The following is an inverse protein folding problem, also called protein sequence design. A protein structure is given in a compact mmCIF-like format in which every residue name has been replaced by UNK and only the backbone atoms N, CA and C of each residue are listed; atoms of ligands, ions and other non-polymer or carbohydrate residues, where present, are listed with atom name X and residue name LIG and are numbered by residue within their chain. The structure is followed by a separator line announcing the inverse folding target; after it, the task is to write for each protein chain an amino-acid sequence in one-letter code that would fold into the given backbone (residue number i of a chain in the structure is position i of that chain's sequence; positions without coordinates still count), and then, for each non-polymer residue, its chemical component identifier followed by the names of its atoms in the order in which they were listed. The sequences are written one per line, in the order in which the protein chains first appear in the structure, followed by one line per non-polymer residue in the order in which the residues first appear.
data_IF_931836679990
#
_entry.id   IF_931836679990
#
_cell.length_a   1.000
_cell.length_b   1.000
_cell.length_c   1.000
_cell.angle_alpha   90.00
_cell.angle_beta   90.00
_cell.angle_gamma   90.00
#
_symmetry.space_group_name_H-M   'P 1'
#
loop_
_entity.id
_entity.type
_entity.pdbx_description
1 polymer ?
#
# COMPACT_ATOMS: atom_id res chain seq x y z
N UNK A 1 -6.81 -13.23 38.32
CA UNK A 1 -6.23 -12.33 36.63
C UNK A 1 -5.81 -13.88 36.44
N UNK A 2 -6.11 -14.17 35.18
CA UNK A 2 -5.79 -15.68 34.61
C UNK A 2 -4.47 -15.25 33.73
N UNK A 3 -3.59 -15.86 33.66
CA UNK A 3 -2.16 -16.05 33.21
C UNK A 3 -2.39 -16.70 31.76
N UNK A 4 -3.32 -16.89 30.92
CA UNK A 4 -3.56 -17.60 29.75
C UNK A 4 -2.97 -16.32 28.06
N UNK A 5 -2.18 -15.46 28.79
CA UNK A 5 -1.93 -14.44 27.69
C UNK A 5 -0.88 -15.28 26.74
N UNK A 6 -1.22 -15.83 25.62
CA UNK A 6 -0.41 -16.62 24.39
C UNK A 6 1.05 -15.91 24.73
N UNK A 7 2.00 -16.24 24.70
CA UNK A 7 3.35 -16.80 24.68
C UNK A 7 3.84 -16.16 22.83
N UNK A 8 3.22 -15.53 22.21
CA UNK A 8 3.14 -16.44 20.40
C UNK A 8 3.22 -14.85 20.19
N UNK A 9 4.17 -14.19 19.84
CA UNK A 9 4.30 -13.10 18.53
C UNK A 9 3.36 -11.80 18.81
N UNK A 10 3.97 -10.05 19.25
CA UNK A 10 4.58 -9.37 18.11
C UNK A 10 5.18 -8.01 18.72
N UNK A 11 5.72 -8.31 20.04
CA UNK A 11 6.24 -7.22 20.62
C UNK A 11 7.89 -6.47 20.33
N UNK A 12 8.30 -6.96 19.39
CA UNK A 12 9.66 -6.81 18.74
C UNK A 12 9.39 -6.26 17.45
N UNK A 13 8.79 -5.18 17.48
CA UNK A 13 8.92 -4.40 15.78
C UNK A 13 9.65 -3.25 15.42
N UNK A 14 10.51 -3.04 16.72
CA UNK A 14 12.29 -2.54 15.96
C UNK A 14 13.00 -3.09 16.28
N UNK A 15 13.27 -3.71 15.35
CA UNK A 15 15.08 -4.17 15.29
C UNK A 15 15.20 -6.07 16.04
N UNK A 16 15.28 -6.85 15.02
CA UNK A 16 15.93 -7.84 15.09
C UNK A 16 16.06 -8.39 16.33
N UNK A 17 14.34 -9.83 16.32
CA UNK A 17 14.80 -11.21 17.37
C UNK A 17 15.55 -12.39 16.06
N UNK A 18 16.12 -13.46 16.45
CA UNK A 18 16.39 -14.40 15.40
C UNK A 18 16.09 -15.47 16.22
N UNK A 19 15.93 -16.87 15.48
CA UNK A 19 15.92 -18.01 16.48
C UNK A 19 17.19 -18.96 16.25
N UNK A 20 17.32 -19.84 17.21
CA UNK A 20 18.37 -20.66 17.11
C UNK A 20 17.64 -21.89 17.01
N UNK A 21 17.69 -22.89 16.90
CA UNK A 21 17.00 -24.36 16.43
C UNK A 21 17.45 -25.66 16.31
N UNK A 22 16.84 -26.96 17.23
CA UNK A 22 17.68 -28.11 17.04
C UNK A 22 16.56 -28.75 16.59
N UNK A 23 16.52 -29.64 15.50
CA UNK A 23 15.99 -30.20 14.97
C UNK A 23 15.69 -31.95 15.13
N UNK A 24 15.47 -33.08 15.38
CA UNK A 24 15.30 -34.73 15.02
C UNK A 24 15.60 -34.84 13.80
N UNK A 25 16.35 -35.22 12.83
CA UNK A 25 15.90 -36.68 12.30
C UNK A 25 15.05 -37.60 11.62
N UNK A 26 14.92 -38.32 11.41
CA UNK A 26 14.17 -39.72 10.92
C UNK A 26 15.81 -40.90 10.99
N UNK A 27 16.53 -40.19 10.96
CA UNK A 27 17.84 -41.35 11.17
C UNK A 27 18.52 -40.91 12.61
N UNK A 28 17.84 -40.39 13.25
CA UNK A 28 18.34 -39.79 14.93
C UNK A 28 19.33 -38.50 14.79
N UNK A 29 19.73 -38.40 13.92
CA UNK A 29 20.62 -37.09 13.89
C UNK A 29 20.07 -36.14 14.28
N UNK A 30 20.79 -34.99 15.20
CA UNK A 30 20.09 -33.42 15.23
C UNK A 30 21.17 -32.36 14.30
N UNK A 31 20.25 -31.92 14.04
CA UNK A 31 20.29 -30.92 13.17
C UNK A 31 20.11 -29.15 14.07
N UNK A 32 20.76 -28.62 13.24
CA UNK A 32 21.30 -27.02 14.63
C UNK A 32 20.92 -25.89 13.27
N UNK A 33 20.05 -25.44 13.38
CA UNK A 33 19.48 -24.01 12.42
C UNK A 33 19.57 -22.77 12.78
N UNK A 34 19.71 -21.55 12.59
CA UNK A 34 18.64 -20.70 12.88
C UNK A 34 17.99 -19.86 11.80
N UNK A 35 16.74 -18.79 11.95
CA UNK A 35 15.96 -18.43 11.25
C UNK A 35 15.17 -17.38 11.88
N UNK A 36 15.02 -16.29 11.06
CA UNK A 36 14.33 -15.38 11.45
C UNK A 36 12.57 -15.77 11.92
N UNK A 37 12.30 -16.43 11.14
CA UNK A 37 10.83 -17.02 11.13
C UNK A 37 10.65 -18.73 11.14
N UNK A 38 10.49 -18.81 12.51
CA UNK A 38 10.85 -20.52 12.94
C UNK A 38 9.50 -21.47 12.27
N UNK A 39 8.31 -20.94 12.69
CA UNK A 39 7.47 -21.72 11.84
C UNK A 39 7.50 -21.56 10.47
N UNK A 40 7.90 -20.63 9.67
CA UNK A 40 8.06 -20.86 8.12
C UNK A 40 9.50 -21.81 8.18
N UNK A 41 10.22 -21.73 8.63
CA UNK A 41 11.35 -22.42 8.50
C UNK A 41 11.26 -24.01 8.53
N UNK A 42 10.53 -24.00 10.01
CA UNK A 42 10.43 -25.79 9.99
C UNK A 42 9.33 -26.11 8.70
N UNK A 43 8.15 -25.81 8.39
CA UNK A 43 7.84 -25.76 7.14
C UNK A 43 8.71 -26.15 6.40
N UNK A 44 9.40 -25.07 5.63
CA UNK A 44 10.20 -25.42 4.67
C UNK A 44 11.32 -26.63 4.67
N UNK A 45 11.50 -26.93 5.82
CA UNK A 45 12.48 -28.49 6.16
C UNK A 45 11.48 -29.56 6.02
N UNK A 46 10.41 -29.43 6.72
CA UNK A 46 9.55 -30.56 6.69
C UNK A 46 8.84 -30.93 5.26
N UNK A 47 8.21 -30.16 4.19
CA UNK A 47 7.61 -30.31 3.52
C UNK A 47 9.18 -30.41 2.09
N UNK A 48 10.25 -30.05 2.77
CA UNK A 48 11.51 -30.56 1.80
C UNK A 48 11.50 -29.01 0.16
N UNK A 49 11.35 -28.04 0.79
CA UNK A 49 11.07 -26.97 0.02
C UNK A 49 12.53 -26.79 -0.79
N UNK A 50 12.19 -26.37 -2.04
CA UNK A 50 13.51 -25.73 -2.71
C UNK A 50 14.35 -24.29 -1.59
N UNK A 51 13.77 -23.91 -1.00
CA UNK A 51 14.95 -22.60 -0.26
C UNK A 51 15.03 -23.84 1.15
N UNK A 52 14.56 -25.39 1.23
CA UNK A 52 15.32 -25.95 2.97
C UNK A 52 16.96 -26.04 2.53
N UNK A 53 17.42 -26.49 3.31
CA UNK A 53 18.68 -26.63 3.55
C UNK A 53 19.10 -28.14 3.37
N UNK A 54 20.62 -28.06 2.45
CA UNK A 54 20.97 -29.54 2.19
C UNK A 54 20.50 -30.48 3.05
N UNK A 55 21.33 -30.42 3.78
CA UNK A 55 21.09 -31.55 4.83
C UNK A 55 19.74 -32.10 5.03
N UNK A 56 18.73 -30.73 5.21
CA UNK A 56 17.27 -31.56 5.53
C UNK A 56 16.42 -31.94 4.56
N UNK A 57 16.86 -31.55 2.98
CA UNK A 57 16.72 -32.01 2.10
C UNK A 57 16.56 -33.44 1.86
N UNK A 58 17.66 -33.94 2.25
CA UNK A 58 17.73 -35.68 2.55
C UNK A 58 17.11 -36.47 3.22
N UNK A 59 17.05 -35.38 4.39
CA UNK A 59 17.07 -36.36 5.97
C UNK A 59 15.22 -35.66 6.39
N UNK A 60 14.23 -36.53 5.95
CA UNK A 60 12.84 -36.23 6.89
C UNK A 60 13.19 -35.26 8.45
N UNK A 61 12.47 -34.48 8.85
CA UNK A 61 12.12 -33.94 9.98
C UNK A 61 11.51 -35.00 11.14
N UNK A 62 11.26 -35.56 12.19
CA UNK A 62 10.99 -36.19 13.31
C UNK A 62 10.33 -35.11 14.06
N UNK A 63 10.72 -34.12 14.45
CA UNK A 63 10.58 -33.26 15.22
C UNK A 63 11.32 -32.16 15.67
N UNK A 64 10.90 -30.88 16.32
CA UNK A 64 11.39 -29.77 16.74
C UNK A 64 11.89 -29.86 18.26
N UNK A 65 13.07 -30.32 18.79
CA UNK A 65 13.51 -30.56 19.89
C UNK A 65 13.75 -29.26 20.88
N UNK A 66 14.11 -28.07 20.28
CA UNK A 66 14.30 -27.33 20.90
C UNK A 66 14.37 -25.77 20.03
N UNK A 67 14.09 -24.50 20.61
CA UNK A 67 14.80 -23.47 20.15
C UNK A 67 14.81 -22.46 21.38
N UNK A 68 15.53 -21.57 20.86
CA UNK A 68 15.97 -20.36 21.52
C UNK A 68 15.56 -19.13 20.72
N UNK A 69 15.10 -17.94 21.44
CA UNK A 69 15.32 -16.28 21.10
C UNK A 69 16.81 -15.89 21.35
N UNK A 70 17.26 -15.07 20.33
CA UNK A 70 18.86 -14.95 20.24
C UNK A 70 18.23 -12.95 20.01
N UNK A 71 19.06 -12.00 20.30
CA UNK A 71 18.66 -10.55 20.06
C UNK A 71 19.36 -10.41 18.76
N UNK A 72 19.02 -10.76 17.96
CA UNK A 72 19.28 -10.42 16.40
C UNK A 72 19.87 -11.64 16.05
N UNK A 73 20.34 -11.60 14.74
CA UNK A 73 21.14 -12.38 14.08
C UNK A 73 23.00 -12.99 14.23
N UNK A 74 23.02 -12.07 14.65
CA UNK A 74 25.03 -12.08 14.85
C UNK A 74 24.85 -12.66 16.42
N UNK A 75 24.20 -12.83 16.81
CA UNK A 75 24.01 -13.37 18.15
C UNK A 75 23.78 -15.07 18.23
N UNK A 76 22.40 -14.97 17.37
CA UNK A 76 21.95 -16.21 16.84
C UNK A 76 22.93 -17.43 16.18
N UNK A 77 23.66 -16.43 14.75
CA UNK A 77 24.70 -17.45 13.97
C UNK A 77 25.66 -17.72 14.78
N UNK A 78 26.05 -17.68 16.20
CA UNK A 78 27.82 -17.45 17.33
C UNK A 78 26.94 -18.62 18.10
N UNK A 79 26.06 -18.49 18.49
CA UNK A 79 25.06 -19.83 19.20
C UNK A 79 25.02 -21.36 18.51
N UNK A 80 24.93 -20.83 17.25
CA UNK A 80 24.42 -22.02 16.20
C UNK A 80 26.49 -22.71 16.28
N UNK A 81 27.07 -21.99 15.76
CA UNK A 81 28.02 -22.37 15.22
C UNK A 81 28.86 -23.04 16.59
N UNK A 82 28.54 -22.78 18.25
CA UNK A 82 28.89 -23.42 19.09
C UNK A 82 27.95 -24.66 19.01
N UNK A 83 26.72 -24.47 19.24
CA UNK A 83 25.83 -25.97 19.13
C UNK A 83 26.20 -26.99 18.09
N UNK A 84 26.83 -26.44 16.97
CA UNK A 84 27.12 -27.10 15.82
C UNK A 84 28.62 -28.12 16.24
N UNK A 85 29.53 -27.91 16.87
CA UNK A 85 30.72 -28.32 17.44
C UNK A 85 30.61 -29.59 18.50
N UNK A 86 29.11 -29.25 19.20
CA UNK A 86 29.11 -29.79 20.45
C UNK A 86 28.78 -31.81 19.91
N UNK A 87 28.97 -32.63 20.93
CA UNK A 87 29.27 -34.40 20.74
C UNK A 87 27.63 -33.95 20.45
N UNK A 88 26.51 -35.15 20.12
CA UNK A 88 25.77 -35.95 20.12
C UNK A 88 25.07 -35.72 21.52
N UNK A 89 25.84 -36.30 22.50
CA UNK A 89 25.60 -36.39 23.87
C UNK A 89 25.35 -35.19 24.54
N UNK A 90 26.71 -33.79 24.36
CA UNK A 90 25.94 -32.53 24.50
C UNK A 90 24.92 -31.96 24.17
N UNK A 91 24.54 -32.46 22.80
CA UNK A 91 23.12 -31.98 22.04
C UNK A 91 22.31 -31.79 22.81
N UNK A 92 21.95 -34.17 23.21
CA UNK A 92 20.55 -33.84 23.76
C UNK A 92 20.32 -34.07 25.34
N UNK A 93 21.63 -33.55 25.97
CA UNK A 93 22.05 -32.66 27.13
C UNK A 93 20.91 -31.57 27.04
N UNK A 94 21.36 -30.55 26.47
CA UNK A 94 21.23 -29.17 25.96
C UNK A 94 19.17 -29.26 25.93
N UNK A 95 18.78 -30.08 24.86
CA UNK A 95 17.33 -30.38 24.48
C UNK A 95 16.98 -30.75 25.94
N UNK A 96 17.23 -31.19 27.05
CA UNK A 96 16.59 -31.73 28.16
C UNK A 96 16.54 -30.27 29.14
N UNK A 97 17.80 -29.47 29.05
CA UNK A 97 18.33 -28.29 30.07
C UNK A 97 18.24 -27.33 29.30
N UNK A 98 17.36 -26.59 28.49
CA UNK A 98 17.98 -25.77 27.13
C UNK A 98 18.80 -24.72 27.83
N UNK A 99 18.39 -23.79 29.02
CA UNK A 99 18.89 -23.16 29.88
C UNK A 99 20.70 -23.21 29.77
N UNK A 100 21.36 -24.73 29.79
CA UNK A 100 22.81 -24.85 29.82
C UNK A 100 23.36 -24.01 28.79
N UNK A 101 22.74 -23.81 27.51
CA UNK A 101 23.29 -22.61 26.66
C UNK A 101 23.86 -21.90 27.22
N UNK A 102 23.31 -20.89 27.73
CA UNK A 102 23.64 -19.39 28.91
C UNK A 102 24.96 -20.11 30.19
N UNK A 103 25.00 -21.50 30.19
CA UNK A 103 26.16 -21.95 31.03
C UNK A 103 27.89 -22.14 30.67
N UNK A 104 27.26 -23.08 29.28
CA UNK A 104 28.18 -23.41 28.72
C UNK A 104 28.79 -22.42 27.82
N UNK A 105 28.37 -21.61 27.46
CA UNK A 105 28.61 -20.10 26.46
C UNK A 105 28.67 -18.84 27.62
N UNK A 106 29.08 -18.85 28.52
CA UNK A 106 29.04 -17.10 29.11
C UNK A 106 30.11 -16.60 28.40
N UNK A 107 30.82 -16.73 27.38
CA UNK A 107 31.24 -15.75 26.81
C UNK A 107 30.33 -14.80 25.98
N UNK A 108 29.37 -15.26 25.79
CA UNK A 108 27.77 -14.80 24.53
C UNK A 108 26.99 -14.57 25.23
N UNK A 109 27.25 -13.79 26.82
CA UNK A 109 26.27 -13.02 27.12
C UNK A 109 26.07 -11.48 27.51
N UNK A 110 27.15 -11.11 26.37
CA UNK A 110 27.45 -9.76 26.34
C UNK A 110 26.63 -9.52 25.34
N UNK A 111 26.28 -10.25 24.59
CA UNK A 111 25.59 -10.09 23.13
C UNK A 111 23.82 -10.20 23.54
N UNK A 112 23.67 -10.72 24.73
CA UNK A 112 22.19 -10.83 25.14
C UNK A 112 22.21 -12.03 25.83
N UNK A 113 20.63 -12.60 26.72
CA UNK A 113 20.18 -13.40 27.20
C UNK A 113 19.84 -14.61 26.04
N UNK A 114 19.98 -16.23 25.31
CA UNK A 114 18.91 -16.75 25.13
C UNK A 114 17.93 -17.31 25.74
N UNK A 115 16.94 -16.56 25.34
CA UNK A 115 15.66 -17.44 26.18
C UNK A 115 15.39 -18.98 25.55
N UNK A 116 14.76 -20.06 25.98
CA UNK A 116 14.40 -20.94 25.62
C UNK A 116 12.87 -20.88 25.15
N UNK A 117 12.57 -21.31 24.50
CA UNK A 117 11.17 -21.04 23.86
C UNK A 117 10.30 -22.49 24.21
N UNK A 118 9.75 -22.16 25.21
CA UNK A 118 8.90 -23.20 25.84
C UNK A 118 7.68 -23.64 24.67
N UNK A 119 7.04 -24.79 24.89
CA UNK A 119 5.68 -24.96 24.17
C UNK A 119 5.90 -25.10 22.51
N UNK A 120 6.94 -25.07 22.14
CA UNK A 120 6.46 -24.74 20.62
C UNK A 120 7.28 -26.36 20.15
N UNK A 121 6.44 -27.26 19.49
CA UNK A 121 6.62 -28.47 18.60
C UNK A 121 6.84 -28.34 16.71
N UNK A 122 6.67 -29.00 16.71
CA UNK A 122 6.68 -29.46 15.12
C UNK A 122 5.83 -29.16 14.63
N UNK A 123 4.57 -30.33 14.96
CA UNK A 123 3.36 -30.13 14.95
C UNK A 123 2.27 -28.56 14.89
N UNK A 124 2.98 -27.51 16.45
CA UNK A 124 2.11 -26.41 15.89
C UNK A 124 3.18 -25.66 15.36
N UNK A 125 3.98 -25.82 14.38
CA UNK A 125 4.87 -25.40 13.26
C UNK A 125 4.09 -25.32 12.25
N UNK A 126 3.33 -27.18 11.70
CA UNK A 126 3.03 -27.73 10.59
C UNK A 126 1.84 -27.36 10.49
N UNK A 127 0.84 -27.18 11.50
CA UNK A 127 -0.44 -26.47 11.93
C UNK A 127 -0.34 -25.59 10.71
N UNK A 128 -1.33 -25.70 9.68
CA UNK A 128 -1.21 -24.41 8.99
C UNK A 128 -1.93 -23.67 9.74
N UNK A 129 -1.62 -22.49 10.08
CA UNK A 129 -2.31 -21.10 10.31
C UNK A 129 -2.14 -20.77 9.11
N UNK A 130 -4.15 -20.72 8.81
CA UNK A 130 -5.01 -20.26 7.60
C UNK A 130 -3.66 -18.93 7.64
N UNK A 131 -3.03 -18.75 6.66
CA UNK A 131 -2.49 -17.17 6.63
C UNK A 131 -1.60 -17.21 5.68
N UNK A 132 -2.09 -17.05 4.45
CA UNK A 132 -1.39 -15.80 3.35
C UNK A 132 -1.80 -15.75 2.10
N UNK A 133 -2.90 -16.69 1.59
CA UNK A 133 -3.52 -16.34 0.27
C UNK A 133 -4.93 -16.16 -0.09
N UNK A 134 -5.38 -16.39 1.25
CA UNK A 134 -6.82 -16.21 2.09
C UNK A 134 -6.85 -14.64 2.51
N UNK A 135 -6.00 -14.16 3.47
CA UNK A 135 -5.52 -12.73 4.08
C UNK A 135 -5.54 -11.58 2.71
N UNK A 136 -4.54 -12.16 1.94
CA UNK A 136 -4.51 -11.28 0.58
C UNK A 136 -5.55 -10.98 -0.17
N UNK A 137 -5.75 -12.04 -0.58
CA UNK A 137 -7.54 -11.93 -1.35
C UNK A 137 -8.63 -11.41 -0.75
N UNK A 138 -8.97 -11.39 0.13
CA UNK A 138 -9.60 -10.35 1.23
C UNK A 138 -9.36 -9.32 1.47
N UNK A 139 -7.70 -8.55 1.62
CA UNK A 139 -7.01 -7.38 1.70
C UNK A 139 -8.03 -6.88 0.05
N UNK A 140 -7.75 -7.12 -0.46
CA UNK A 140 -7.59 -7.26 -1.99
C UNK A 140 -9.16 -6.94 -2.77
N UNK A 141 -9.85 -7.74 -2.01
CA UNK A 141 -11.42 -7.78 -2.31
C UNK A 141 -11.97 -6.57 -1.15
N UNK A 142 -11.67 -6.73 0.26
CA UNK A 142 -12.23 -5.40 1.10
C UNK A 142 -11.80 -4.05 0.42
N UNK A 143 -10.66 -3.47 -0.71
CA UNK A 143 -10.38 -2.83 -1.29
C UNK A 143 -11.20 -2.54 -2.45
N UNK A 144 -11.57 -3.58 -2.81
CA UNK A 144 -11.98 -3.18 -4.34
C UNK A 144 -13.69 -2.96 -3.91
N UNK A 145 -14.35 -3.78 -2.91
CA UNK A 145 -15.88 -3.71 -2.24
C UNK A 145 -15.35 -1.96 -1.39
N UNK A 146 -14.78 -1.57 -1.24
CA UNK A 146 -14.67 -0.39 -0.44
C UNK A 146 -14.57 0.95 -1.45
N UNK A 147 -14.16 0.73 -2.98
CA UNK A 147 -14.20 1.71 -3.90
C UNK A 147 -15.17 1.56 -4.58
N UNK A 148 -16.26 0.69 -4.62
CA UNK A 148 -17.50 0.76 -4.92
C UNK A 148 -18.22 1.95 -4.34
N UNK A 149 -17.90 2.81 -3.05
CA UNK A 149 -18.55 3.79 -2.73
C UNK A 149 -18.15 5.30 -3.62
N UNK A 150 -17.07 5.00 -4.25
CA UNK A 150 -16.74 6.10 -4.81
C UNK A 150 -18.32 6.64 -6.06
N UNK A 151 -18.86 5.95 -6.24
CA UNK A 151 -19.82 5.97 -7.08
C UNK A 151 -21.22 6.63 -5.90
N UNK A 152 -21.40 6.78 -5.06
CA UNK A 152 -21.81 7.80 -4.42
C UNK A 152 -21.57 9.22 -4.15
N UNK A 153 -20.09 9.44 -4.43
CA UNK A 153 -19.91 10.73 -4.39
C UNK A 153 -20.28 11.69 -5.30
N UNK A 154 -21.27 13.06 -5.63
CA UNK A 154 -21.04 13.29 -6.29
C UNK A 154 -20.82 15.10 -6.85
N UNK A 155 -20.35 15.29 -7.78
CA UNK A 155 -19.68 16.39 -7.75
C UNK A 155 -20.41 17.46 -8.68
N UNK A 156 -19.66 18.66 -8.78
CA UNK A 156 -20.65 20.13 -8.70
C UNK A 156 -20.69 19.75 -10.79
N UNK A 157 -19.82 19.02 -11.05
CA UNK A 157 -19.90 18.87 -12.87
C UNK A 157 -21.44 17.95 -13.38
N UNK A 158 -22.08 18.47 -14.18
CA UNK A 158 -22.99 17.97 -14.95
C UNK A 158 -22.48 17.04 -15.79
N UNK A 159 -23.47 16.14 -16.36
CA UNK A 159 -23.42 15.63 -17.71
C UNK A 159 -23.82 16.45 -18.93
N UNK A 160 -22.72 15.68 -20.18
CA UNK A 160 -22.64 16.73 -21.01
C UNK A 160 -24.56 17.37 -21.80
N UNK A 161 -25.03 16.31 -21.51
CA UNK A 161 -26.38 16.59 -21.75
C UNK A 161 -27.46 17.43 -20.62
N UNK A 162 -26.72 17.58 -19.66
CA UNK A 162 -27.10 18.32 -18.54
C UNK A 162 -28.35 17.82 -17.29
N UNK A 163 -28.64 16.46 -17.13
CA UNK A 163 -29.44 15.80 -16.67
C UNK A 163 -28.99 15.74 -14.98
N UNK A 164 -28.22 15.45 -14.92
CA UNK A 164 -27.89 15.02 -14.00
C UNK A 164 -26.54 15.22 -13.26
N UNK A 165 -25.70 16.02 -12.13
CA UNK A 165 -24.36 16.01 -11.80
C UNK A 165 -23.60 13.97 -11.83
N UNK A 166 -22.10 14.60 -12.00
CA UNK A 166 -21.70 13.82 -12.52
C UNK A 166 -21.21 12.55 -11.06
N UNK A 167 -20.88 11.61 -11.46
CA UNK A 167 -20.07 10.98 -9.90
C UNK A 167 -18.65 11.02 -9.59
N UNK A 168 -17.65 10.80 -9.15
CA UNK A 168 -16.69 10.58 -9.22
C UNK A 168 -16.10 9.27 -9.71
N UNK A 169 -16.90 7.85 -9.82
CA UNK A 169 -16.20 7.04 -10.10
C UNK A 169 -16.78 6.81 -11.80
N UNK A 170 -17.76 7.96 -12.48
CA UNK A 170 -17.73 8.36 -13.86
C UNK A 170 -16.94 9.35 -14.27
N UNK A 171 -16.66 9.97 -13.43
CA UNK A 171 -15.24 11.66 -13.83
C UNK A 171 -13.83 10.75 -13.74
N UNK A 172 -13.88 9.91 -12.91
CA UNK A 172 -12.52 8.71 -13.59
C UNK A 172 -12.11 7.95 -14.73
N UNK A 173 -13.70 7.41 -15.20
CA UNK A 173 -13.69 6.52 -15.97
C UNK A 173 -13.67 7.54 -17.42
N UNK A 174 -14.24 8.57 -17.31
CA UNK A 174 -14.52 9.27 -18.58
C UNK A 174 -12.91 9.69 -18.81
N UNK A 175 -12.22 10.52 -18.02
CA UNK A 175 -10.39 10.76 -18.18
C UNK A 175 -9.83 9.97 -18.05
N UNK A 176 -9.74 8.54 -17.50
CA UNK A 176 -8.99 7.27 -18.24
C UNK A 176 -9.34 6.87 -19.59
N UNK A 177 -10.36 7.21 -20.27
CA UNK A 177 -10.78 7.21 -21.31
C UNK A 177 -10.18 8.21 -21.92
N UNK A 178 -9.94 9.74 -21.66
CA UNK A 178 -9.50 10.31 -22.45
C UNK A 178 -7.72 10.33 -22.47
N UNK A 179 -7.28 9.86 -21.38
CA UNK A 179 -5.88 9.50 -21.25
C UNK A 179 -5.47 8.74 -22.47
N UNK A 180 -6.52 7.50 -22.55
CA UNK A 180 -6.35 6.62 -23.89
C UNK A 180 -6.00 7.65 -25.17
N UNK A 181 -7.54 8.14 -25.44
CA UNK A 181 -7.11 9.13 -26.28
C UNK A 181 -6.31 10.16 -26.77
N UNK A 182 -6.12 11.30 -26.10
CA UNK A 182 -5.58 12.16 -25.93
C UNK A 182 -3.82 12.00 -25.60
N UNK A 183 -3.45 10.95 -25.28
CA UNK A 183 -2.23 10.71 -25.02
C UNK A 183 -1.21 11.47 -26.00
N UNK A 184 -1.37 11.15 -26.98
CA UNK A 184 -0.60 12.11 -28.49
C UNK A 184 -0.04 13.65 -28.36
N UNK A 185 -0.98 14.12 -27.22
CA UNK A 185 -1.17 15.42 -26.79
C UNK A 185 -0.26 15.95 -25.76
N UNK A 186 0.33 14.76 -24.94
CA UNK A 186 1.03 15.07 -24.00
C UNK A 186 2.47 15.68 -24.31
N UNK A 187 2.86 16.69 -23.39
CA UNK A 187 3.73 17.42 -24.10
C UNK A 187 5.14 16.33 -24.02
N UNK A 188 5.39 15.25 -23.03
CA UNK A 188 6.36 14.44 -22.88
C UNK A 188 5.54 13.06 -23.38
N UNK A 189 6.35 12.14 -23.59
CA UNK A 189 6.14 10.87 -23.60
C UNK A 189 5.95 10.71 -22.04
N UNK A 190 4.48 9.27 -21.95
CA UNK A 190 4.04 9.10 -20.52
C UNK A 190 3.91 7.62 -20.91
N UNK A 191 3.97 6.83 -19.85
CA UNK A 191 3.21 5.32 -19.38
C UNK A 191 1.94 5.78 -19.36
N UNK A 192 1.28 5.37 -20.27
CA UNK A 192 -0.23 5.15 -20.56
C UNK A 192 -0.29 4.68 -19.48
N UNK A 193 -0.45 3.15 -19.33
CA UNK A 193 -1.24 2.12 -18.21
C UNK A 193 -0.61 2.65 -16.93
N UNK A 194 0.17 3.07 -16.68
CA UNK A 194 0.35 3.66 -15.42
C UNK A 194 -0.52 5.01 -15.04
N UNK A 195 0.19 6.29 -15.91
CA UNK A 195 -1.14 7.10 -16.54
C UNK A 195 -2.65 6.68 -16.08
N UNK A 196 -3.98 5.99 -16.94
CA UNK A 196 -4.83 5.38 -16.65
C UNK A 196 -4.86 4.78 -15.18
N UNK A 197 -3.95 4.14 -14.88
CA UNK A 197 -4.37 3.79 -13.04
C UNK A 197 -4.30 4.51 -12.19
N UNK A 198 -3.49 5.68 -12.06
CA UNK A 198 -3.58 6.70 -11.37
C UNK A 198 -4.72 7.76 -11.95
N UNK A 199 -5.20 8.14 -12.76
CA UNK A 199 -6.60 8.69 -12.85
C UNK A 199 -7.79 7.72 -12.39
N UNK A 200 -7.57 6.34 -12.65
CA UNK A 200 -8.68 6.10 -11.68
C UNK A 200 -8.73 5.32 -10.57
N UNK A 201 -7.58 6.25 -9.79
CA UNK A 201 -7.04 6.02 -8.33
C UNK A 201 -7.31 7.44 -7.68
N UNK A 202 -6.78 8.49 -8.37
CA UNK A 202 -7.05 10.20 -8.07
C UNK A 202 -7.93 10.35 -7.09
N UNK A 203 -9.25 10.57 -7.88
CA UNK A 203 -10.15 10.69 -6.55
C UNK A 203 -10.76 9.57 -5.52
N UNK A 204 -10.13 8.47 -5.58
CA UNK A 204 -10.59 7.40 -4.39
C UNK A 204 -10.38 7.66 -2.77
N UNK A 205 -9.99 8.68 -2.09
CA UNK A 205 -9.74 9.20 -0.92
C UNK A 205 -11.14 10.21 -0.62
N UNK A 206 -11.55 10.63 -2.06
CA UNK A 206 -12.72 11.04 -1.34
C UNK A 206 -14.29 10.81 -1.44
N UNK A 207 -13.80 9.35 -0.85
CA UNK A 207 -14.79 8.18 0.09
C UNK A 207 -15.25 8.95 1.26
N UNK A 208 -13.93 9.08 1.96
CA UNK A 208 -13.43 9.77 3.29
C UNK A 208 -13.68 11.07 3.54
N UNK A 209 -13.06 11.55 2.44
CA UNK A 209 -12.37 13.00 2.62
C UNK A 209 -13.57 13.90 2.04
N UNK A 210 -14.98 13.39 1.34
CA UNK A 210 -16.33 14.36 0.79
C UNK A 210 -15.28 15.06 -0.54
N UNK A 211 -16.18 14.53 -1.71
CA UNK A 211 -15.68 15.71 -2.81
C UNK A 211 -15.79 17.10 -2.22
N UNK A 212 -14.72 17.92 -2.54
CA UNK A 212 -14.81 19.47 -2.30
C UNK A 212 -14.45 20.34 -3.21
N UNK A 213 -15.88 21.55 -3.39
CA UNK A 213 -15.86 22.07 -4.51
C UNK A 213 -14.09 23.11 -5.12
N UNK A 214 -13.96 22.94 -5.74
CA UNK A 214 -12.54 23.69 -6.36
C UNK A 214 -12.52 25.02 -6.17
N UNK A 215 -13.78 25.56 -5.91
CA UNK A 215 -13.96 26.93 -5.70
C UNK A 215 -14.49 27.51 -4.05
N UNK A 216 -14.55 26.36 -3.13
CA UNK A 216 -15.24 26.61 -1.89
C UNK A 216 -13.78 26.39 -1.14
N UNK A 217 -13.79 28.38 -0.52
CA UNK A 217 -12.44 28.24 0.43
C UNK A 217 -12.65 27.85 1.53
N UNK A 218 -13.86 27.50 2.26
CA UNK A 218 -14.04 26.70 3.79
C UNK A 218 -13.70 25.35 3.82
N UNK A 219 -14.30 24.76 2.77
CA UNK A 219 -14.19 23.41 3.09
C UNK A 219 -12.29 22.92 2.49
N UNK A 220 -11.79 23.79 1.41
CA UNK A 220 -10.08 23.70 1.57
C UNK A 220 -9.17 23.74 2.35
N UNK A 221 -9.33 24.38 3.48
CA UNK A 221 -8.95 24.78 4.83
C UNK A 221 -8.17 23.30 5.97
N UNK A 222 -8.90 22.39 5.45
CA UNK A 222 -8.74 21.01 6.30
C UNK A 222 -8.55 20.18 4.93
N UNK A 223 -8.85 20.11 4.20
CA UNK A 223 -8.69 19.46 3.05
C UNK A 223 -7.52 18.09 2.98
N UNK A 224 -6.41 18.64 3.21
CA UNK A 224 -5.43 17.78 2.97
C UNK A 224 -5.34 16.80 4.30
N UNK A 225 -5.68 17.10 5.70
CA UNK A 225 -5.07 16.41 6.76
C UNK A 225 -6.30 15.68 6.79
N UNK A 226 -7.53 15.77 5.69
CA UNK A 226 -8.59 14.79 5.41
C UNK A 226 -8.28 13.70 4.62
N UNK A 227 -7.26 14.02 3.55
CA UNK A 227 -7.01 13.28 2.44
C UNK A 227 -5.89 12.33 2.78
N UNK A 228 -5.12 13.09 3.36
CA UNK A 228 -4.18 11.80 3.77
C UNK A 228 -4.46 10.93 4.95
N UNK A 229 -5.44 10.79 6.28
CA UNK A 229 -6.01 10.08 6.46
C UNK A 229 -6.75 9.03 5.72
N UNK A 230 -7.55 9.57 5.10
CA UNK A 230 -8.52 9.05 3.75
C UNK A 230 -7.71 7.64 2.91
N UNK A 231 -6.02 8.35 2.64
CA UNK A 231 -5.17 7.59 2.00
C UNK A 231 -4.50 6.51 2.83
N UNK A 232 -4.22 7.06 3.85
CA UNK A 232 -3.70 6.24 4.98
C UNK A 232 -4.71 4.83 5.22
N UNK A 233 -5.99 5.01 5.10
CA UNK A 233 -7.40 3.94 5.82
C UNK A 233 -7.42 3.22 4.64
N UNK A 234 -7.41 4.07 3.72
CA UNK A 234 -8.51 3.43 2.15
C UNK A 234 -7.21 2.30 1.46
N UNK A 235 -6.33 2.92 1.25
CA UNK A 235 -4.90 1.74 0.42
C UNK A 235 -4.49 1.06 1.88
N UNK A 236 -4.40 1.24 3.10
CA UNK A 236 -4.25 0.94 4.04
C UNK A 236 -5.05 -0.88 3.85
N UNK A 237 -6.20 -1.05 3.45
CA UNK A 237 -7.01 -2.20 3.05
C UNK A 237 -6.26 -3.35 2.01
N UNK A 238 -5.06 -2.65 1.24
CA UNK A 238 -4.40 -3.70 0.52
C UNK A 238 -3.79 -3.91 0.83
N UNK A 239 -2.99 -5.26 0.17
CA UNK A 239 -1.69 -5.78 0.65
C UNK A 239 -0.89 -4.77 0.37
N UNK A 240 0.68 -5.12 1.26
CA UNK A 240 2.03 -4.30 1.34
C UNK A 240 2.02 -3.40 0.41
N UNK A 241 2.76 -4.48 -0.61
CA UNK A 241 3.13 -4.32 -2.04
C UNK A 241 2.18 -3.12 -2.61
N UNK A 242 0.71 -3.36 -2.75
CA UNK A 242 -0.37 -2.91 -3.40
C UNK A 242 -0.84 -1.60 -2.98
N UNK A 243 -0.67 -1.46 -1.72
CA UNK A 243 -0.64 -0.10 -0.91
C UNK A 243 0.72 0.39 -1.46
N UNK A 244 1.80 0.43 -1.54
CA UNK A 244 2.84 1.36 -1.38
C UNK A 244 2.92 1.55 -2.65
N UNK A 245 2.30 0.87 -4.12
CA UNK A 245 2.22 1.12 -5.46
C UNK A 245 0.93 2.39 -5.76
N UNK A 246 -0.29 2.11 -4.82
CA UNK A 246 -1.53 3.33 -5.35
C UNK A 246 -1.25 3.87 -4.18
N UNK A 247 -0.83 4.09 -3.59
CA UNK A 247 -0.27 5.34 -2.55
C UNK A 247 0.18 6.40 -3.42
N UNK A 248 1.72 5.54 -3.90
CA UNK A 248 2.65 5.88 -4.39
C UNK A 248 1.88 7.09 -5.52
N UNK A 249 0.89 5.86 -6.84
CA UNK A 249 0.43 6.62 -7.33
C UNK A 249 -0.31 8.15 -7.07
N UNK A 250 -1.50 7.88 -6.20
CA UNK A 250 -2.06 9.54 -5.66
C UNK A 250 -0.74 10.28 -5.35
N UNK A 251 0.28 9.86 -4.37
CA UNK A 251 1.62 10.94 -4.07
C UNK A 251 1.60 11.81 -5.29
N UNK A 252 1.93 10.93 -6.46
CA UNK A 252 3.00 11.38 -7.55
C UNK A 252 1.87 12.34 -8.87
N UNK A 253 0.34 11.75 -8.38
CA UNK A 253 -0.52 12.97 -9.23
C UNK A 253 -0.67 14.19 -8.56
N UNK A 254 -0.76 14.07 -7.21
CA UNK A 254 -0.33 15.30 -5.90
C UNK A 254 0.58 16.27 -6.21
N UNK A 255 1.59 15.40 -5.91
CA UNK A 255 2.69 16.57 -6.67
C UNK A 255 3.03 17.15 -8.04
N UNK A 256 1.99 16.54 -9.01
CA UNK A 256 2.14 16.56 -10.48
C UNK A 256 3.42 17.65 -10.74
N UNK A 257 4.42 16.60 -10.59
CA UNK A 257 5.81 16.63 -11.10
C UNK A 257 6.43 15.56 -12.30
N UNK A 258 5.78 14.66 -12.26
CA UNK A 258 5.85 13.66 -13.47
C UNK A 258 5.84 13.81 -14.64
N UNK A 259 6.07 13.60 -15.93
CA UNK A 259 5.32 13.61 -17.26
C UNK A 259 3.84 13.12 -16.59
N UNK A 260 3.60 12.23 -16.17
CA UNK A 260 2.39 11.08 -15.97
C UNK A 260 1.49 11.90 -14.90
N UNK A 261 1.69 12.82 -14.08
CA UNK A 261 1.06 13.11 -13.30
C UNK A 261 0.55 14.65 -13.57
N UNK A 262 1.38 15.45 -14.81
CA UNK A 262 1.52 16.35 -15.23
C UNK A 262 -0.01 16.08 -16.23
N UNK A 263 0.11 15.27 -17.19
CA UNK A 263 -0.84 15.24 -18.23
C UNK A 263 -2.44 14.57 -17.11
N UNK A 264 -2.43 13.97 -16.82
CA UNK A 264 -2.99 13.03 -15.28
C UNK A 264 -3.91 14.58 -15.28
N UNK A 265 -3.11 15.26 -14.77
CA UNK A 265 -3.61 16.76 -13.97
C UNK A 265 -4.38 18.11 -14.76
N UNK A 266 -3.73 17.53 -16.00
CA UNK A 266 -4.31 18.26 -17.39
C UNK A 266 -5.40 17.63 -17.75
N UNK A 267 -5.70 16.66 -18.07
CA UNK A 267 -7.16 15.80 -18.34
C UNK A 267 -8.11 16.13 -17.28
N UNK A 268 -7.95 15.94 -15.90
CA UNK A 268 -8.92 16.25 -14.58
C UNK A 268 -9.39 17.61 -15.02
N UNK A 269 -8.78 18.28 -15.06
CA UNK A 269 -9.11 20.31 -15.21
C UNK A 269 -9.44 20.44 -16.55
N UNK A 270 -9.37 20.14 -17.42
CA UNK A 270 -10.08 20.31 -18.65
C UNK A 270 -11.29 19.28 -18.94
N UNK A 271 -11.45 18.17 -18.33
CA UNK A 271 -12.77 17.07 -18.42
C UNK A 271 -14.08 18.33 -17.95
N UNK A 272 -14.13 18.81 -16.88
CA UNK A 272 -15.73 20.09 -16.35
C UNK A 272 -15.51 20.50 -16.94
N UNK A 273 -14.78 21.21 -18.24
CA UNK A 273 -14.96 22.32 -18.85
C UNK A 273 -15.29 21.77 -20.18
N UNK A 274 -14.87 21.30 -20.84
CA UNK A 274 -15.81 20.32 -21.72
C UNK A 274 -17.41 20.21 -21.58
N UNK A 275 -17.81 19.44 -20.17
CA UNK A 275 -18.72 18.78 -19.91
C UNK A 275 -19.47 20.58 -19.59
N UNK A 276 -19.44 21.43 -18.91
CA UNK A 276 -19.79 22.50 -18.73
C UNK A 276 -20.46 23.51 -19.89
N UNK A 277 -19.13 23.42 -20.59
CA UNK A 277 -19.75 23.88 -22.05
C UNK A 277 -20.77 23.26 -22.77
N UNK A 278 -20.81 22.02 -23.03
CA UNK A 278 -22.04 21.00 -23.44
C UNK A 278 -23.18 21.48 -22.75
N UNK A 279 -23.24 21.23 -21.59
CA UNK A 279 -24.63 21.82 -20.81
C UNK A 279 -24.64 23.23 -20.54
N UNK A 280 -24.44 23.96 -21.43
CA UNK A 280 -24.62 25.49 -22.08
C UNK A 280 -24.55 26.41 -20.22
N UNK A 281 -22.93 25.91 -20.18
CA UNK A 281 -22.88 26.53 -18.66
C UNK A 281 -23.18 26.53 -17.60
N UNK A 282 -23.80 25.37 -17.03
CA UNK A 282 -25.04 25.36 -16.32
C UNK A 282 -24.53 25.52 -15.19
N UNK A 283 -23.33 24.69 -14.61
CA UNK A 283 -22.36 24.79 -13.56
C UNK A 283 -21.90 26.11 -13.04
N UNK A 284 -21.37 26.77 -13.92
CA UNK A 284 -20.62 28.06 -14.21
C UNK A 284 -21.81 28.88 -13.70
N UNK A 285 -22.88 28.97 -14.05
CA UNK A 285 -24.44 30.04 -13.94
C UNK A 285 -24.76 29.65 -12.38
N UNK A 286 -24.65 28.20 -12.21
CA UNK A 286 -25.61 28.04 -11.32
C UNK A 286 -24.66 28.53 -9.85
N UNK A 287 -23.39 28.32 -9.60
CA UNK A 287 -22.31 28.77 -8.85
C UNK A 287 -21.54 29.95 -8.91
N UNK A 288 -22.11 30.77 -9.97
CA UNK A 288 -21.51 32.34 -10.33
C UNK A 288 -20.06 32.04 -10.60
N UNK A 289 -19.19 31.28 -11.39
CA UNK A 289 -18.30 31.17 -11.38
C UNK A 289 -17.54 32.16 -12.36
N UNK A 290 -16.40 32.87 -11.40
CA UNK A 290 -15.95 34.05 -12.71
C UNK A 290 -14.58 33.33 -13.29
N UNK A 291 -14.15 34.06 -14.22
CA UNK A 291 -13.18 33.55 -15.62
C UNK A 291 -11.46 33.32 -14.79
N UNK A 292 -11.79 34.33 -13.98
CA UNK A 292 -10.21 34.40 -13.29
C UNK A 292 -10.10 33.22 -12.03
N UNK A 293 -10.99 33.12 -11.61
CA UNK A 293 -11.39 31.80 -10.87
C UNK A 293 -11.01 30.36 -11.48
N UNK A 294 -11.46 30.12 -13.13
CA UNK A 294 -11.12 29.00 -13.91
C UNK A 294 -9.92 29.58 -13.80
N UNK A 295 -9.12 30.38 -14.80
CA UNK A 295 -7.69 30.60 -14.89
C UNK A 295 -6.67 30.35 -13.96
N UNK A 296 -7.18 30.62 -12.71
CA UNK A 296 -6.26 30.37 -11.33
C UNK A 296 -6.24 29.14 -11.27
N UNK A 297 -6.99 28.38 -11.75
CA UNK A 297 -7.18 26.73 -10.95
C UNK A 297 -6.55 25.95 -11.84
N UNK A 298 -6.72 26.59 -13.27
CA UNK A 298 -5.84 26.06 -14.70
C UNK A 298 -4.31 26.28 -14.64
N UNK A 299 -3.86 27.62 -14.31
CA UNK A 299 -2.54 27.84 -14.04
C UNK A 299 -1.18 27.14 -14.73
N UNK A 300 -1.65 25.87 -13.68
CA UNK A 300 -0.78 24.80 -14.35
C UNK A 300 -1.02 23.33 -15.64
N UNK A 301 -2.19 24.09 -16.08
CA UNK A 301 -2.61 22.86 -16.89
C UNK A 301 -1.68 22.59 -18.37
N UNK A 302 -1.03 23.58 -18.90
CA UNK A 302 0.08 24.07 -19.82
C UNK A 302 0.76 23.05 -19.84
N UNK A 303 1.60 22.49 -18.41
CA UNK A 303 2.43 21.70 -18.10
C UNK A 303 2.54 20.40 -18.43
N UNK A 304 1.10 19.47 -18.92
CA UNK A 304 0.96 18.27 -19.14
C UNK A 304 0.66 18.45 -20.40
N UNK A 305 0.05 19.66 -21.06
CA UNK A 305 -0.16 19.49 -22.61
C UNK A 305 -0.34 21.25 -23.20
N UNK A 306 0.09 21.57 -23.71
CA UNK A 306 -0.18 23.14 -24.15
C UNK A 306 -1.07 23.21 -25.34
N UNK A 307 -1.31 21.64 -25.97
CA UNK A 307 -2.54 21.80 -27.14
C UNK A 307 -3.48 21.73 -26.74
N UNK A 308 -4.03 20.83 -25.58
CA UNK A 308 -5.08 21.16 -24.87
C UNK A 308 -5.57 21.64 -23.99
N UNK A 309 -4.41 22.46 -23.64
CA UNK A 309 -4.92 23.51 -22.70
C UNK A 309 -4.91 24.73 -23.71
N UNK A 310 -4.48 24.92 -24.78
CA UNK A 310 -5.24 26.09 -25.88
C UNK A 310 -6.39 25.85 -26.47
N UNK A 311 -6.98 24.67 -26.81
CA UNK A 311 -8.33 24.47 -26.72
C UNK A 311 -9.20 24.69 -25.46
N UNK A 312 -9.04 24.65 -24.50
CA UNK A 312 -10.06 24.76 -23.65
C UNK A 312 -10.00 26.46 -22.83
N UNK A 313 -8.61 27.02 -23.44
CA UNK A 313 -8.90 28.09 -22.91
C UNK A 313 -9.42 29.08 -24.03
N UNK A 314 -9.77 28.77 -25.40
CA UNK A 314 -10.45 29.11 -26.24
C UNK A 314 -12.03 28.68 -26.16
N UNK A 315 -12.87 27.72 -25.43
CA UNK A 315 -13.69 27.54 -24.63
C UNK A 315 -14.47 28.56 -23.67
N UNK A 316 -13.42 28.81 -22.54
CA UNK A 316 -13.31 29.79 -21.17
C UNK A 316 -13.68 31.10 -21.84
N UNK A 317 -12.65 31.14 -22.99
CA UNK A 317 -13.01 32.61 -23.65
C UNK A 317 -14.31 33.09 -24.06
N UNK A 318 -14.98 32.21 -25.22
CA UNK A 318 -16.15 31.91 -25.74
C UNK A 318 -16.99 32.13 -24.37
N UNK A 319 -17.18 31.41 -23.91
CA UNK A 319 -18.07 31.11 -22.65
C UNK A 319 -18.09 32.66 -21.73
N UNK A 320 -17.32 32.99 -21.24
CA UNK A 320 -17.34 34.59 -20.78
C UNK A 320 -17.79 35.40 -21.15
N UNK A 321 -17.06 36.12 -23.02
CA UNK A 321 -17.93 36.43 -23.57
C UNK A 321 -19.54 36.31 -24.22
N UNK A 322 -20.12 34.75 -23.98
CA UNK A 322 -21.15 34.78 -23.97
C UNK A 322 -22.39 34.57 -22.79
N UNK A 323 -21.41 34.96 -21.56
CA UNK A 323 -22.21 35.58 -20.78
C UNK A 323 -22.64 33.99 -19.63
N UNK A 324 -21.84 33.37 -20.06
CA UNK A 324 -21.62 31.56 -19.06
C UNK A 324 -21.17 31.98 -17.90
N UNK A 325 -20.42 32.81 -18.17
CA UNK A 325 -19.10 32.40 -17.28
C UNK A 325 -19.07 34.51 -16.71
N UNK A 326 -19.15 34.44 -15.79
CA UNK A 326 -18.63 36.19 -15.18
C UNK A 326 -17.68 36.66 -15.26
N UNK A 327 -16.92 37.60 -16.30
CA UNK A 327 -16.08 38.44 -16.79
C UNK A 327 -15.16 38.89 -15.07
N UNK A 328 -14.31 39.71 -15.17
CA UNK A 328 -13.71 40.90 -15.11
C UNK A 328 -14.53 41.69 -14.19
N UNK A 329 -15.45 42.02 -14.81
CA UNK A 329 -15.96 43.65 -14.68
C UNK A 329 -17.38 43.63 -14.78
N UNK A 330 -18.33 42.13 -14.31
CA UNK A 330 -19.92 42.44 -14.03
C UNK A 330 -20.03 42.30 -12.58
N UNK A 331 -19.35 43.37 -12.02
CA UNK A 331 -20.24 43.67 -10.84
C UNK A 331 -21.37 44.59 -11.46
N UNK A 332 -22.54 44.53 -10.95
CA UNK A 332 -23.31 44.82 -10.57
C UNK A 332 -24.49 44.15 -9.68
#
# INVERSE_FOLDING_TARGET
MDFSKSVYYDEYKDGQAAYVYMVRCEDNSIYTGIARDLRRRMREHYYRKKSAAKYTKSRQLLSLEMAWTAPGWPAAAKLEARIKRLSKKKKEALIREPELANIWFPELREEGVYMPCEGISLEDCLKEEESTSMDRLEEQISFLLEIDKQKEIIRQTYLADGSRKETDAEHAWHIAVMCMVLSEYANEPIDVPKTVMMLLLHDVIEIDAGDTYAYDEAGNATKRDREVRAAERIYGLLPEDQREYFRGLWDEFEAMETPEAKFANTLDKIQPVLLTDRAKGKSWLEHGVRSDQILKRNERTHEGSEVLWDYVRDIIKKNTEGGFIRGEDNGA
#
